data_IF_231847486768
#
_entry.id   IF_231847486768
#
_cell.length_a   1.000
_cell.length_b   1.000
_cell.length_c   1.000
_cell.angle_alpha   90.00
_cell.angle_beta   90.00
_cell.angle_gamma   90.00
#
_symmetry.space_group_name_H-M   'P 1'
#
loop_
_entity.id
_entity.type
_entity.pdbx_description
1 polymer ?
#
# COMPACT_ATOMS: atom_id res chain seq x y z
N UNK A 1 -36.19 -14.10 94.14
CA UNK A 1 -34.65 -13.83 93.69
C UNK A 1 -34.45 -13.94 92.15
N UNK A 2 -34.30 -13.09 91.93
CA UNK A 2 -33.08 -12.54 90.68
C UNK A 2 -32.74 -13.25 89.68
N UNK A 3 -33.03 -13.16 88.34
CA UNK A 3 -32.73 -11.40 88.27
C UNK A 3 -33.20 -11.52 86.38
N UNK A 4 -34.21 -10.56 85.83
CA UNK A 4 -34.86 -10.88 84.46
C UNK A 4 -33.28 -9.46 83.45
N UNK A 5 -33.16 -9.67 82.85
CA UNK A 5 -32.36 -8.53 81.93
C UNK A 5 -32.77 -9.08 80.54
N UNK A 6 -33.92 -8.40 80.28
CA UNK A 6 -33.72 -7.60 78.75
C UNK A 6 -32.96 -6.61 77.74
N UNK A 7 -32.01 -6.87 77.26
CA UNK A 7 -31.42 -5.72 76.28
C UNK A 7 -32.63 -6.14 74.67
N UNK A 8 -32.22 -4.87 73.76
CA UNK A 8 -32.65 -4.30 72.69
C UNK A 8 -31.76 -4.96 71.71
N UNK A 9 -32.52 -5.02 70.35
CA UNK A 9 -31.43 -5.25 69.35
C UNK A 9 -31.46 -4.01 68.12
N UNK A 10 -31.21 -3.40 67.24
CA UNK A 10 -30.08 -4.49 66.47
C UNK A 10 -29.19 -2.86 66.04
N UNK A 11 -27.60 -3.61 65.51
CA UNK A 11 -27.41 -3.00 64.38
C UNK A 11 -26.19 -3.57 63.98
N UNK A 12 -25.61 -4.72 62.90
CA UNK A 12 -24.43 -5.05 62.65
C UNK A 12 -24.49 -4.14 60.97
N UNK A 13 -23.88 -3.15 60.68
CA UNK A 13 -23.97 -2.10 59.65
C UNK A 13 -23.30 -3.13 58.41
N UNK A 14 -24.29 -2.86 57.66
CA UNK A 14 -23.42 -3.14 55.72
C UNK A 14 -23.33 -2.76 54.92
N UNK A 15 -21.71 -3.00 55.65
CA UNK A 15 -20.59 -2.15 55.09
C UNK A 15 -20.02 -3.00 53.91
N UNK A 16 -20.92 -3.20 52.87
CA UNK A 16 -19.70 -3.70 51.33
C UNK A 16 -18.44 -3.11 51.17
N UNK A 17 -17.70 -4.78 51.45
CA UNK A 17 -16.22 -4.84 51.19
C UNK A 17 -15.47 -3.68 49.83
N UNK A 18 -15.42 -2.68 50.79
CA UNK A 18 -14.40 -1.54 49.57
C UNK A 18 -13.72 -1.89 48.14
N UNK A 19 -13.28 -2.59 48.66
CA UNK A 19 -12.67 -3.41 47.66
C UNK A 19 -13.33 -4.13 46.56
N UNK A 20 -15.14 -4.42 47.06
CA UNK A 20 -15.42 -4.94 46.07
C UNK A 20 -16.03 -3.65 45.04
N UNK A 21 -16.57 -3.01 45.90
CA UNK A 21 -17.12 -1.60 45.29
C UNK A 21 -16.24 -1.01 44.24
N UNK A 22 -14.66 -0.62 44.47
CA UNK A 22 -13.77 -0.50 43.46
C UNK A 22 -13.95 -1.23 42.72
N UNK A 23 -13.67 -2.93 42.54
CA UNK A 23 -13.79 -3.71 41.20
C UNK A 23 -14.72 -3.28 40.53
N UNK A 24 -15.93 -3.56 40.78
CA UNK A 24 -16.93 -3.31 40.76
C UNK A 24 -17.18 -1.86 39.68
N UNK A 25 -17.02 -0.66 40.23
CA UNK A 25 -16.29 0.31 39.65
C UNK A 25 -15.62 0.57 38.35
N UNK A 26 -14.51 -0.18 38.57
CA UNK A 26 -13.15 -0.30 37.48
C UNK A 26 -13.92 -1.30 36.32
N UNK A 27 -14.39 -2.08 36.70
CA UNK A 27 -14.76 -3.17 35.39
C UNK A 27 -16.04 -2.70 34.63
N UNK A 28 -16.72 -1.23 35.50
CA UNK A 28 -18.00 -0.65 34.19
C UNK A 28 -17.21 0.91 33.91
N UNK A 29 -16.13 1.29 34.50
CA UNK A 29 -15.49 2.69 34.17
C UNK A 29 -14.30 2.48 33.03
N UNK A 30 -13.93 1.39 32.76
CA UNK A 30 -12.61 0.86 32.40
C UNK A 30 -13.17 0.68 30.63
N UNK A 31 -14.02 0.09 30.73
CA UNK A 31 -14.69 -0.16 29.10
C UNK A 31 -15.63 0.92 28.89
N UNK A 32 -16.02 1.84 29.78
CA UNK A 32 -16.37 3.39 29.39
C UNK A 32 -15.10 4.26 28.75
N UNK A 33 -14.25 4.27 29.35
CA UNK A 33 -13.33 5.12 29.46
C UNK A 33 -12.22 4.46 27.93
N UNK A 34 -12.40 3.23 27.39
CA UNK A 34 -11.75 2.36 26.22
C UNK A 34 -12.12 2.64 25.32
N UNK A 35 -14.16 2.65 25.40
CA UNK A 35 -14.44 3.00 24.09
C UNK A 35 -14.53 4.64 24.05
N UNK A 36 -14.43 5.60 25.10
CA UNK A 36 -15.36 7.03 24.75
C UNK A 36 -13.84 7.47 23.82
N UNK A 37 -12.42 6.73 24.45
CA UNK A 37 -10.96 6.73 23.77
C UNK A 37 -10.85 6.34 22.60
N UNK A 38 -11.17 5.32 22.47
CA UNK A 38 -11.22 4.65 20.75
C UNK A 38 -12.05 5.34 19.85
N UNK A 39 -13.84 6.09 20.55
CA UNK A 39 -14.73 6.66 19.64
C UNK A 39 -13.24 8.03 19.80
N UNK A 40 -12.99 8.91 20.18
CA UNK A 40 -12.35 9.97 20.13
C UNK A 40 -10.99 10.00 19.24
N UNK A 41 -10.24 8.54 19.36
CA UNK A 41 -9.71 8.58 18.33
C UNK A 41 -9.65 7.94 17.31
N UNK A 42 -11.06 7.28 16.63
CA UNK A 42 -12.00 7.03 15.49
C UNK A 42 -12.15 8.71 15.06
N UNK A 43 -13.02 9.75 15.95
CA UNK A 43 -12.88 11.04 15.42
C UNK A 43 -11.66 11.62 14.94
N UNK A 44 -10.79 11.55 16.00
CA UNK A 44 -8.95 12.32 15.43
C UNK A 44 -8.86 11.42 14.32
N UNK A 45 -8.58 10.64 13.90
CA UNK A 45 -8.54 9.29 12.39
C UNK A 45 -9.49 9.84 11.23
N UNK A 46 -10.26 10.14 11.32
CA UNK A 46 -11.63 11.15 10.71
C UNK A 46 -11.30 12.34 10.30
N UNK A 47 -10.35 13.33 11.17
CA UNK A 47 -10.20 14.61 11.26
C UNK A 47 -8.97 14.87 10.44
N UNK A 48 -8.01 14.07 10.89
CA UNK A 48 -6.64 13.79 10.18
C UNK A 48 -6.63 12.91 8.62
N UNK A 49 -7.89 12.17 8.41
CA UNK A 49 -7.99 11.75 7.30
C UNK A 49 -8.57 13.16 6.22
N UNK A 50 -9.69 14.00 7.01
CA UNK A 50 -9.75 14.69 6.23
C UNK A 50 -8.93 15.91 5.54
N UNK A 51 -7.87 16.11 6.76
CA UNK A 51 -7.23 16.76 6.18
C UNK A 51 -5.95 16.54 4.92
N UNK A 52 -5.89 15.11 5.42
CA UNK A 52 -4.70 14.34 4.42
C UNK A 52 -5.82 14.94 2.85
N UNK A 53 -7.21 14.75 2.76
CA UNK A 53 -7.70 14.75 1.24
C UNK A 53 -7.82 16.03 1.09
N UNK A 54 -7.45 17.46 1.61
CA UNK A 54 -7.67 19.15 1.51
C UNK A 54 -6.41 19.76 1.22
N UNK A 55 -5.20 19.34 1.66
CA UNK A 55 -3.91 20.15 1.23
C UNK A 55 -2.82 18.57 0.79
N UNK A 56 -2.83 19.38 -0.46
CA UNK A 56 -1.96 18.39 -1.55
C UNK A 56 -0.29 19.33 -0.45
N UNK A 57 0.59 18.48 -0.11
CA UNK A 57 1.76 18.64 0.45
C UNK A 57 2.99 18.19 -0.36
N UNK A 58 4.18 18.88 -0.60
CA UNK A 58 5.09 18.38 -1.54
C UNK A 58 5.53 17.04 -0.57
N UNK A 59 5.76 16.04 -0.76
CA UNK A 59 6.41 14.74 -0.64
C UNK A 59 7.59 14.78 -0.81
N UNK A 60 8.58 15.16 -0.59
CA UNK A 60 10.00 15.75 -0.60
C UNK A 60 10.77 13.89 0.04
N UNK A 61 12.06 14.20 -1.17
CA UNK A 61 13.10 12.88 -0.58
C UNK A 61 14.51 13.64 -1.09
N UNK A 62 15.63 13.54 -0.36
CA UNK A 62 16.55 14.02 -0.34
C UNK A 62 17.48 12.46 -1.93
N UNK A 63 18.38 13.44 -2.21
CA UNK A 63 19.29 12.40 -2.94
C UNK A 63 20.57 12.97 -3.18
N UNK A 64 21.29 12.03 -2.97
CA UNK A 64 22.62 12.37 -2.98
C UNK A 64 23.00 12.90 -4.41
N UNK A 65 22.59 11.74 -5.40
CA UNK A 65 23.27 11.88 -6.70
C UNK A 65 21.84 11.83 -8.04
N UNK A 66 21.35 12.70 -8.38
CA UNK A 66 20.69 12.56 -10.01
C UNK A 66 21.04 11.66 -10.92
N UNK A 67 20.25 10.76 -10.92
CA UNK A 67 20.96 10.30 -12.52
C UNK A 67 21.00 10.90 -13.87
N UNK A 68 20.23 12.17 -13.56
CA UNK A 68 20.32 12.52 -15.36
C UNK A 68 21.03 14.44 -14.43
N UNK A 69 21.47 15.11 -15.68
CA UNK A 69 21.67 16.42 -15.63
C UNK A 69 19.97 16.95 -14.93
N UNK A 70 20.34 17.57 -13.90
CA UNK A 70 19.09 18.29 -13.04
C UNK A 70 19.66 19.02 -12.91
N UNK A 71 18.25 20.16 -12.86
CA UNK A 71 18.50 21.95 -12.41
C UNK A 71 17.37 21.65 -11.15
N UNK A 72 17.45 22.85 -10.50
CA UNK A 72 16.79 23.42 -9.35
C UNK A 72 15.52 24.23 -9.92
N UNK A 73 14.50 23.72 -9.49
CA UNK A 73 13.39 24.90 -10.26
C UNK A 73 13.45 25.87 -9.73
N UNK A 74 13.93 26.27 -8.62
CA UNK A 74 13.67 27.48 -7.79
C UNK A 74 15.17 28.37 -8.17
N UNK A 75 16.17 28.19 -8.30
CA UNK A 75 17.10 29.28 -8.73
C UNK A 75 18.30 29.07 -10.27
N UNK A 76 17.16 27.78 -10.61
CA UNK A 76 17.51 27.03 -12.11
C UNK A 76 19.29 26.57 -11.95
N UNK A 77 20.05 26.83 -10.95
CA UNK A 77 21.59 26.43 -11.13
C UNK A 77 21.45 24.81 -11.40
N UNK A 78 22.28 24.30 -12.17
CA UNK A 78 22.50 22.48 -11.98
C UNK A 78 23.37 22.10 -10.80
N UNK A 79 21.98 21.23 -10.81
CA UNK A 79 22.21 20.40 -9.18
C UNK A 79 22.78 19.28 -9.28
N UNK A 80 23.75 18.34 -8.28
CA UNK A 80 24.10 17.15 -8.52
C UNK A 80 23.28 16.51 -7.29
N UNK A 81 23.53 16.99 -6.36
CA UNK A 81 22.11 16.61 -4.95
C UNK A 81 21.20 17.30 -4.46
N UNK A 82 19.97 16.94 -3.87
CA UNK A 82 19.13 17.54 -3.88
C UNK A 82 17.73 17.05 -3.35
N UNK A 83 16.48 17.59 -3.43
CA UNK A 83 15.59 16.76 -3.01
C UNK A 83 14.87 17.04 -4.30
N UNK A 84 13.53 15.98 -4.23
CA UNK A 84 12.39 15.63 -5.27
C UNK A 84 11.38 15.50 -4.64
N UNK A 85 9.99 16.23 -5.15
CA UNK A 85 9.29 15.89 -4.74
C UNK A 85 8.69 14.28 -5.53
N UNK A 86 8.04 13.33 -5.00
CA UNK A 86 7.59 11.92 -5.01
C UNK A 86 6.25 12.39 -5.85
N UNK A 87 5.84 13.29 -5.54
CA UNK A 87 3.93 13.25 -6.29
C UNK A 87 4.46 14.10 -7.01
N UNK A 88 4.61 15.26 -7.49
CA UNK A 88 5.05 15.94 -8.41
C UNK A 88 6.47 16.46 -9.16
N UNK A 89 7.15 15.81 -8.75
CA UNK A 89 8.57 15.46 -9.48
C UNK A 89 8.93 17.16 -9.62
N UNK A 90 9.21 18.06 -8.50
CA UNK A 90 9.40 19.30 -8.32
C UNK A 90 11.09 18.93 -8.20
N UNK A 91 12.23 19.43 -8.51
CA UNK A 91 13.39 19.45 -7.98
C UNK A 91 13.81 20.27 -7.93
N UNK A 92 14.51 20.28 -6.40
CA UNK A 92 15.37 21.85 -5.76
C UNK A 92 16.43 21.27 -5.18
N UNK A 93 17.42 22.20 -5.32
CA UNK A 93 18.20 22.31 -3.94
C UNK A 93 17.99 22.05 -2.66
N UNK A 94 19.36 21.78 -1.72
CA UNK A 94 18.71 21.79 -0.43
C UNK A 94 17.99 22.96 -0.20
N UNK A 95 19.22 23.86 0.10
CA UNK A 95 18.71 25.57 0.35
C UNK A 95 17.41 26.17 -0.62
N UNK A 96 17.10 25.45 -1.39
CA UNK A 96 15.93 25.95 -1.95
C UNK A 96 14.20 25.74 -1.64
N UNK A 97 14.61 24.15 -0.79
CA UNK A 97 13.45 23.39 -0.48
C UNK A 97 11.99 24.53 0.23
N UNK A 98 12.26 25.08 1.52
CA UNK A 98 11.65 26.23 1.71
C UNK A 98 10.98 27.25 0.42
N UNK A 99 11.62 27.56 -0.19
CA UNK A 99 11.29 28.44 -1.16
C UNK A 99 10.40 27.78 -2.31
N UNK A 100 10.51 26.77 -2.59
CA UNK A 100 9.46 25.63 -3.58
C UNK A 100 8.29 25.30 -2.97
N UNK A 101 8.18 25.04 -1.36
CA UNK A 101 6.88 24.83 -0.68
C UNK A 101 6.06 25.74 -0.94
N UNK A 102 6.45 27.22 -0.78
CA UNK A 102 5.51 28.53 -1.01
C UNK A 102 5.80 28.70 -2.64
N UNK A 103 6.12 28.73 -3.24
CA UNK A 103 6.43 28.99 -4.62
C UNK A 103 5.37 28.40 -5.59
N UNK A 104 5.61 26.76 -5.13
CA UNK A 104 5.09 26.08 -6.26
C UNK A 104 3.85 25.29 -5.23
N UNK A 105 2.92 24.86 -5.77
CA UNK A 105 1.80 23.78 -5.77
C UNK A 105 1.97 22.46 -6.21
N UNK A 106 1.87 21.57 -5.31
CA UNK A 106 1.95 20.11 -5.37
C UNK A 106 0.78 19.41 -6.31
N UNK A 107 0.75 18.52 -6.78
CA UNK A 107 -0.06 17.76 -7.29
C UNK A 107 -1.54 17.45 -6.42
N UNK A 108 -2.59 18.48 -7.26
CA UNK A 108 -3.83 18.21 -5.94
C UNK A 108 -4.59 16.90 -6.10
N UNK A 109 -4.83 16.90 -4.72
CA UNK A 109 -5.76 15.60 -4.56
C UNK A 109 -7.37 15.97 -5.14
N UNK A 110 -7.75 16.79 -4.88
CA UNK A 110 -9.04 17.02 -5.01
C UNK A 110 -9.14 18.62 -5.70
N UNK A 111 -10.17 18.70 -6.44
CA UNK A 111 -10.25 20.14 -7.60
C UNK A 111 -11.15 21.15 -6.16
N UNK A 112 -10.95 22.30 -5.88
CA UNK A 112 -11.28 23.32 -5.50
C UNK A 112 -12.88 23.96 -5.74
N UNK A 113 -13.50 23.46 -4.94
CA UNK A 113 -14.73 23.77 -5.33
C UNK A 113 -15.19 25.55 -5.48
N UNK A 114 -14.74 26.10 -6.72
CA UNK A 114 -14.97 27.77 -6.98
C UNK A 114 -15.92 28.14 -7.68
N UNK A 115 -16.93 27.30 -7.20
CA UNK A 115 -18.67 27.78 -7.91
C UNK A 115 -18.58 27.94 -9.51
N UNK A 116 -17.27 27.64 -10.17
CA UNK A 116 -17.40 27.67 -11.87
C UNK A 116 -17.43 25.70 -12.24
N UNK A 117 -17.96 25.20 -13.15
CA UNK A 117 -18.63 24.16 -13.41
C UNK A 117 -17.58 22.79 -13.58
N UNK A 118 -17.64 22.32 -12.67
CA UNK A 118 -16.64 21.29 -12.14
C UNK A 118 -15.85 20.63 -13.79
N UNK A 119 -16.38 20.87 -14.95
CA UNK A 119 -15.93 19.87 -15.96
C UNK A 119 -14.55 20.10 -16.86
N UNK A 120 -14.00 20.91 -16.13
CA UNK A 120 -12.63 21.32 -16.70
C UNK A 120 -11.22 21.08 -15.83
N UNK A 121 -10.41 20.22 -15.97
CA UNK A 121 -9.40 19.28 -15.57
C UNK A 121 -7.93 20.46 -16.49
N UNK A 122 -7.56 21.32 -15.55
CA UNK A 122 -6.82 22.33 -16.05
C UNK A 122 -5.26 21.50 -16.26
N UNK A 123 -4.49 21.77 -16.81
CA UNK A 123 -2.73 21.36 -17.05
C UNK A 123 -2.50 22.25 -15.84
N UNK A 124 -1.23 20.99 -14.74
CA UNK A 124 -0.64 21.35 -13.88
C UNK A 124 0.94 21.51 -14.11
N UNK A 125 1.36 22.87 -15.29
CA UNK A 125 2.97 22.18 -15.53
C UNK A 125 3.58 22.58 -14.31
N UNK A 126 5.01 21.58 -14.89
CA UNK A 126 6.13 22.26 -13.70
C UNK A 126 7.06 22.44 -14.83
N UNK A 127 7.95 23.63 -14.96
CA UNK A 127 9.32 24.05 -15.53
C UNK A 127 9.96 23.07 -15.56
N UNK A 128 11.12 22.62 -16.41
CA UNK A 128 12.51 21.92 -16.59
C UNK A 128 12.40 20.88 -15.91
N UNK A 129 13.94 20.07 -16.10
CA UNK A 129 13.83 18.52 -15.92
C UNK A 129 12.96 17.64 -16.66
N UNK A 130 12.28 17.93 -17.57
CA UNK A 130 11.53 16.95 -18.50
C UNK A 130 12.48 15.74 -18.68
N UNK A 131 11.77 14.47 -18.82
CA UNK A 131 11.92 13.48 -18.76
C UNK A 131 13.18 13.18 -20.47
N UNK A 132 14.14 12.37 -20.66
CA UNK A 132 14.61 12.22 -21.64
C UNK A 132 14.12 11.35 -22.53
N UNK A 133 14.20 11.99 -23.95
CA UNK A 133 13.52 11.20 -25.24
C UNK A 133 12.18 12.38 -25.12
N UNK A 134 11.66 13.00 -24.30
CA UNK A 134 10.41 13.73 -24.52
C UNK A 134 10.23 14.64 -25.48
N UNK A 135 9.24 14.02 -26.27
CA UNK A 135 8.66 15.63 -27.61
C UNK A 135 7.71 16.04 -27.16
N UNK A 136 7.80 17.48 -27.45
CA UNK A 136 7.07 18.77 -27.49
C UNK A 136 5.34 18.70 -28.17
N UNK A 137 4.73 18.25 -27.58
CA UNK A 137 2.91 17.84 -27.89
C UNK A 137 3.30 18.47 -29.31
N UNK A 138 3.28 20.14 -29.38
CA UNK A 138 2.84 21.21 -30.77
C UNK A 138 3.82 20.67 -31.65
N UNK A 139 5.20 20.92 -31.52
CA UNK A 139 6.13 20.82 -33.03
C UNK A 139 6.95 19.64 -32.79
N UNK A 140 6.34 18.59 -32.35
CA UNK A 140 6.77 17.28 -32.98
C UNK A 140 8.59 17.31 -32.31
N UNK A 141 9.13 18.16 -31.78
CA UNK A 141 10.34 18.18 -31.43
C UNK A 141 10.58 17.53 -30.45
N UNK A 142 12.05 17.33 -29.89
CA UNK A 142 12.45 16.87 -28.64
C UNK A 142 12.77 18.29 -27.44
N UNK A 143 12.45 17.80 -26.58
CA UNK A 143 12.37 18.57 -25.07
C UNK A 143 13.48 18.87 -24.74
N UNK A 144 14.07 19.19 -23.45
CA UNK A 144 14.81 19.50 -22.54
C UNK A 144 16.75 19.31 -22.98
N UNK A 145 16.47 19.49 -24.43
CA UNK A 145 18.22 18.80 -25.18
C UNK A 145 19.13 20.48 -24.47
N UNK A 146 18.43 21.17 -23.96
CA UNK A 146 18.95 22.71 -23.55
C UNK A 146 19.36 22.46 -22.14
N UNK A 147 21.49 22.74 -22.02
CA UNK A 147 21.75 22.56 -20.40
C UNK A 147 21.31 23.45 -19.30
N UNK A 148 19.96 24.01 -19.27
CA UNK A 148 19.50 24.50 -18.37
C UNK A 148 18.04 24.10 -18.21
N UNK A 149 17.37 25.09 -17.17
CA UNK A 149 15.81 24.81 -16.65
C UNK A 149 15.22 25.52 -17.71
N UNK A 150 14.87 24.29 -18.77
CA UNK A 150 13.91 25.00 -19.76
C UNK A 150 12.79 23.68 -20.10
N UNK A 151 11.84 24.28 -20.96
CA UNK A 151 10.14 23.71 -21.69
C UNK A 151 9.53 22.91 -20.14
N UNK A 152 8.25 22.77 -20.38
CA UNK A 152 7.72 22.03 -19.59
C UNK A 152 7.00 21.12 -19.59
N UNK A 153 6.86 20.26 -18.37
CA UNK A 153 5.70 18.73 -18.26
C UNK A 153 4.92 19.11 -17.79
N UNK A 154 3.29 18.31 -17.86
CA UNK A 154 2.46 18.52 -16.74
C UNK A 154 2.18 17.35 -16.05
N UNK A 155 1.82 17.56 -15.30
CA UNK A 155 2.41 16.39 -13.50
C UNK A 155 0.85 15.05 -13.81
N UNK A 156 -0.09 16.04 -15.06
CA UNK A 156 -1.07 14.97 -14.88
C UNK A 156 -1.25 13.79 -16.21
N UNK A 157 -1.16 14.59 -17.33
CA UNK A 157 -1.07 13.88 -18.77
C UNK A 157 0.49 14.07 -19.03
N UNK A 158 1.20 14.17 -18.49
CA UNK A 158 2.95 13.68 -18.80
C UNK A 158 3.16 14.18 -20.30
N UNK A 159 2.22 15.30 -20.76
CA UNK A 159 3.12 15.53 -22.23
C UNK A 159 3.76 16.43 -21.96
N UNK A 160 4.58 16.92 -22.60
CA UNK A 160 5.66 18.47 -22.09
C UNK A 160 5.60 19.05 -23.63
N UNK A 161 5.92 20.25 -22.92
CA UNK A 161 5.99 21.56 -24.12
C UNK A 161 7.01 22.13 -24.53
N UNK A 162 7.63 23.07 -25.36
CA UNK A 162 8.73 24.42 -24.99
C UNK A 162 8.11 25.22 -24.79
N UNK A 163 8.78 25.90 -24.14
CA UNK A 163 8.69 27.52 -23.75
C UNK A 163 7.97 28.52 -24.48
N UNK A 164 8.41 28.40 -26.39
CA UNK A 164 8.01 29.04 -26.69
C UNK A 164 6.36 28.32 -27.43
N UNK A 165 6.58 27.07 -27.80
CA UNK A 165 4.91 26.73 -27.87
C UNK A 165 4.12 27.06 -27.12
N UNK A 166 4.45 26.77 -25.81
CA UNK A 166 3.60 26.87 -24.75
C UNK A 166 2.52 28.09 -24.54
N UNK A 167 3.58 29.61 -25.01
CA UNK A 167 2.74 30.67 -24.92
C UNK A 167 1.93 30.50 -26.17
N UNK A 168 1.68 30.18 -27.26
CA UNK A 168 0.86 29.95 -28.20
C UNK A 168 0.19 29.37 -28.21
N UNK A 169 -0.06 28.18 -27.85
CA UNK A 169 -1.34 27.57 -28.16
C UNK A 169 -1.83 26.37 -26.96
N UNK A 170 -1.27 26.13 -25.53
CA UNK A 170 -1.95 25.84 -24.27
C UNK A 170 -2.46 26.60 -23.58
N UNK A 171 -2.56 27.52 -23.03
CA UNK A 171 -3.48 28.59 -22.23
C UNK A 171 -4.81 27.92 -22.18
N UNK A 172 -5.70 27.28 -22.77
CA UNK A 172 -7.15 27.11 -22.71
C UNK A 172 -7.11 25.47 -23.03
N UNK A 173 -6.21 24.68 -23.71
CA UNK A 173 -6.49 23.52 -23.64
C UNK A 173 -6.61 22.40 -22.00
N UNK A 174 -7.64 21.72 -22.15
CA UNK A 174 -8.01 20.74 -21.35
C UNK A 174 -7.35 19.98 -20.61
N UNK A 175 -6.62 19.42 -19.42
CA UNK A 175 -5.78 18.28 -19.54
C UNK A 175 -6.56 16.99 -19.64
N UNK A 176 -6.15 15.81 -20.28
CA UNK A 176 -7.18 15.01 -20.80
C UNK A 176 -6.41 13.36 -19.90
N UNK A 177 -5.45 13.69 -18.90
CA UNK A 177 -4.84 12.93 -18.48
C UNK A 177 -3.73 12.05 -19.08
N UNK A 178 -3.72 12.35 -19.96
CA UNK A 178 -2.69 11.51 -21.09
C UNK A 178 -2.47 9.65 -20.83
N UNK A 179 -2.01 9.15 -21.03
CA UNK A 179 -1.69 7.88 -21.40
C UNK A 179 -2.57 6.85 -20.70
N UNK A 180 -2.24 7.56 -19.01
CA UNK A 180 -2.94 6.86 -18.27
C UNK A 180 -4.25 7.15 -17.44
N UNK A 181 -5.23 7.91 -18.48
CA UNK A 181 -6.04 8.51 -17.90
C UNK A 181 -7.44 7.59 -17.73
N UNK A 182 -7.32 6.37 -17.91
CA UNK A 182 -8.03 4.85 -17.88
C UNK A 182 -8.14 4.87 -16.03
N UNK A 183 -6.67 4.85 -15.48
CA UNK A 183 -6.16 4.52 -14.57
C UNK A 183 -6.33 5.32 -13.25
N UNK A 184 -6.41 6.98 -14.01
CA UNK A 184 -6.37 7.80 -12.68
C UNK A 184 -7.52 8.11 -12.11
N UNK A 185 -7.75 8.35 -10.96
CA UNK A 185 -9.10 8.90 -10.41
C UNK A 185 -8.84 10.94 -10.67
N UNK A 186 -9.92 10.90 -11.03
CA UNK A 186 -9.75 12.46 -11.36
C UNK A 186 -9.91 13.60 -10.02
N UNK A 187 -8.88 14.38 -9.95
CA UNK A 187 -9.26 15.10 -9.02
C UNK A 187 -11.06 15.68 -8.56
N UNK A 188 -11.33 15.85 -10.00
CA UNK A 188 -13.06 16.59 -9.96
C UNK A 188 -13.98 15.68 -9.23
N UNK A 189 -13.83 14.16 -9.88
CA UNK A 189 -14.54 13.08 -9.27
C UNK A 189 -14.46 13.34 -7.78
N UNK A 190 -12.93 13.30 -6.96
CA UNK A 190 -13.25 13.52 -5.80
C UNK A 190 -14.07 14.42 -5.25
N UNK A 191 -14.03 15.34 -5.55
CA UNK A 191 -14.37 17.08 -5.66
C UNK A 191 -16.37 16.28 -5.48
N UNK A 192 -16.51 16.02 -6.43
CA UNK A 192 -17.92 15.50 -6.72
C UNK A 192 -18.20 14.29 -5.49
N UNK A 193 -17.71 13.14 -5.29
CA UNK A 193 -18.11 12.42 -4.31
C UNK A 193 -17.74 12.86 -3.50
N UNK A 194 -17.47 14.28 -2.09
CA UNK A 194 -17.55 14.43 -1.30
C UNK A 194 -18.56 15.88 -1.16
N UNK A 195 -18.81 16.45 -2.25
CA UNK A 195 -20.22 16.98 -2.34
C UNK A 195 -21.61 15.83 -1.67
N UNK A 196 -21.37 14.88 -3.10
CA UNK A 196 -22.26 13.53 -3.10
C UNK A 196 -22.86 13.50 -1.73
N UNK A 197 -21.37 13.16 -0.65
CA UNK A 197 -21.34 12.40 0.44
C UNK A 197 -22.06 13.87 1.66
N UNK A 198 -22.39 14.88 1.50
CA UNK A 198 -22.68 15.99 1.98
C UNK A 198 -23.89 15.87 1.84
N UNK A 199 -24.63 15.66 0.66
CA UNK A 199 -25.88 15.68 0.09
C UNK A 199 -26.24 14.71 -0.04
N UNK A 200 -26.05 13.58 0.97
CA UNK A 200 -26.22 12.49 0.93
C UNK A 200 -26.84 11.14 -0.11
N UNK A 201 -26.48 11.49 -1.14
CA UNK A 201 -26.50 11.09 -2.50
C UNK A 201 -25.71 10.19 -2.43
N UNK A 202 -25.94 8.53 -3.08
CA UNK A 202 -25.31 7.21 -3.41
C UNK A 202 -25.12 6.96 -4.80
N UNK A 203 -25.90 7.73 -5.35
CA UNK A 203 -25.71 7.21 -7.16
C UNK A 203 -23.96 7.48 -7.48
N UNK A 204 -22.85 6.34 -6.80
CA UNK A 204 -21.78 6.09 -7.28
C UNK A 204 -21.57 6.12 -8.90
N UNK A 205 -22.61 5.08 -9.05
CA UNK A 205 -22.51 4.23 -10.55
C UNK A 205 -22.62 5.37 -11.91
N UNK A 206 -23.74 6.49 -11.48
CA UNK A 206 -24.04 7.51 -12.27
C UNK A 206 -22.98 8.10 -13.03
N UNK A 207 -22.10 8.68 -11.67
CA UNK A 207 -20.73 9.78 -11.52
C UNK A 207 -19.79 8.95 -12.29
N UNK A 208 -19.86 7.24 -11.55
CA UNK A 208 -18.32 6.63 -12.80
C UNK A 208 -18.53 6.79 -14.36
N UNK A 209 -19.85 6.20 -14.40
CA UNK A 209 -19.96 6.42 -15.93
C UNK A 209 -19.72 7.59 -17.03
N UNK A 210 -19.87 8.49 -16.23
CA UNK A 210 -18.82 10.03 -16.98
C UNK A 210 -17.63 9.74 -17.32
N UNK A 211 -17.07 9.05 -16.67
CA UNK A 211 -15.47 8.85 -17.43
C UNK A 211 -15.61 7.61 -18.40
N UNK A 212 -16.26 7.13 -18.81
CA UNK A 212 -16.09 5.92 -19.54
C UNK A 212 -16.16 4.51 -19.24
N UNK A 213 -16.48 3.86 -20.07
CA UNK A 213 -16.97 2.32 -19.63
C UNK A 213 -14.95 1.76 -19.15
N UNK A 214 -14.51 2.16 -19.89
CA UNK A 214 -12.83 2.18 -19.45
C UNK A 214 -12.71 2.21 -18.65
N UNK A 215 -12.57 3.37 -17.86
CA UNK A 215 -12.23 4.20 -17.02
C UNK A 215 -12.39 2.69 -15.22
N UNK A 216 -10.60 2.37 -15.17
CA UNK A 216 -10.67 1.21 -14.77
C UNK A 216 -9.42 1.82 -13.21
N UNK A 217 -9.92 2.90 -11.97
CA UNK A 217 -8.73 3.71 -11.25
C UNK A 217 -8.42 2.56 -10.69
N UNK A 218 -7.09 2.29 -10.62
CA UNK A 218 -6.11 1.62 -9.86
C UNK A 218 -5.62 1.84 -8.03
N UNK A 219 -5.93 1.16 -7.68
CA UNK A 219 -5.29 1.13 -6.30
C UNK A 219 -4.09 0.73 -5.74
N UNK A 220 -3.03 1.24 -5.30
CA UNK A 220 -1.84 0.68 -4.81
C UNK A 220 -1.93 0.58 -3.73
N UNK A 221 -1.21 -1.17 -3.52
CA UNK A 221 -1.18 -1.46 -1.88
C UNK A 221 0.51 -1.54 -1.97
N UNK A 222 1.40 -1.64 -1.08
CA UNK A 222 2.76 -1.60 -1.68
C UNK A 222 2.70 -2.11 0.20
N UNK A 223 3.35 -3.28 0.75
CA UNK A 223 3.90 -3.72 1.85
C UNK A 223 5.49 -2.89 2.14
N UNK A 224 5.54 -1.89 2.53
CA UNK A 224 6.88 -1.22 3.16
C UNK A 224 7.94 -1.69 3.68
N UNK A 225 7.30 -2.84 4.39
CA UNK A 225 8.22 -4.10 5.16
C UNK A 225 8.90 -5.40 4.51
N UNK A 226 8.69 -5.20 2.92
CA UNK A 226 9.19 -6.66 2.72
C UNK A 226 10.60 -5.95 2.59
N UNK A 227 11.20 -7.57 1.85
CA UNK A 227 12.64 -7.51 2.39
C UNK A 227 13.55 -6.66 1.16
N UNK A 228 13.44 -5.64 0.33
CA UNK A 228 14.21 -5.11 -0.36
C UNK A 228 14.05 -3.53 0.06
N UNK A 229 12.60 -3.52 1.22
CA UNK A 229 12.22 -2.01 1.58
C UNK A 229 11.56 -1.20 0.14
N UNK A 230 11.71 -2.01 -1.09
CA UNK A 230 11.78 -0.47 -2.05
C UNK A 230 10.33 -0.19 -2.65
N UNK A 231 8.71 -0.50 -1.32
CA UNK A 231 7.95 -0.49 -1.48
C UNK A 231 7.04 1.08 -1.40
N UNK A 232 8.06 1.82 -0.47
CA UNK A 232 8.12 3.35 -0.75
C UNK A 232 8.62 4.06 -1.96
N UNK A 233 10.08 3.95 -1.91
CA UNK A 233 10.24 4.44 -3.35
C UNK A 233 9.41 4.19 -4.63
N UNK A 234 8.65 3.13 -4.85
CA UNK A 234 7.67 2.26 -5.75
C UNK A 234 6.86 3.24 -5.79
N UNK A 235 6.03 3.61 -4.58
CA UNK A 235 4.75 4.19 -4.21
C UNK A 235 4.75 5.83 -4.63
N UNK A 236 6.42 5.90 -4.46
CA UNK A 236 6.56 7.70 -4.78
C UNK A 236 6.39 7.76 -6.82
N UNK A 237 7.00 6.79 -7.57
CA UNK A 237 6.56 6.36 -8.91
C UNK A 237 5.57 6.58 -9.06
N UNK A 238 4.52 5.59 -8.61
CA UNK A 238 3.19 5.78 -8.71
C UNK A 238 2.46 7.15 -8.74
N UNK A 239 2.95 7.92 -7.60
CA UNK A 239 2.76 9.43 -7.15
C UNK A 239 2.28 10.17 -8.19
N UNK A 240 3.60 9.98 -8.74
CA UNK A 240 4.29 10.88 -10.09
C UNK A 240 2.99 10.73 -11.26
N UNK A 241 2.59 9.52 -11.51
CA UNK A 241 1.98 8.99 -12.80
C UNK A 241 -0.01 9.60 -12.04
N UNK A 242 -0.27 8.96 -11.03
CA UNK A 242 -1.97 8.76 -10.42
C UNK A 242 -2.05 9.84 -9.97
N UNK A 243 -3.08 10.08 -9.50
CA UNK A 243 -3.78 10.61 -8.09
C UNK A 243 -3.18 10.04 -6.94
N UNK A 244 -2.50 11.04 -5.90
CA UNK A 244 -1.85 10.30 -4.90
C UNK A 244 -3.07 9.27 -3.89
N UNK A 245 -3.96 9.88 -3.69
CA UNK A 245 -4.98 9.26 -2.99
C UNK A 245 -5.17 7.67 -3.18
N UNK A 246 -4.87 7.52 -4.43
CA UNK A 246 -5.30 5.81 -4.60
C UNK A 246 -4.16 4.98 -4.21
N UNK A 247 -4.25 5.00 -2.35
CA UNK A 247 -3.05 4.20 -1.86
C UNK A 247 -4.40 4.68 -0.20
N UNK A 248 -5.61 4.02 -0.37
CA UNK A 248 -6.79 3.90 0.39
C UNK A 248 -7.74 2.80 0.35
N UNK A 249 -8.36 1.96 1.25
CA UNK A 249 -9.50 0.82 0.85
C UNK A 249 -11.02 1.13 0.63
N UNK A 250 -11.78 0.61 -0.44
CA UNK A 250 -12.60 0.04 0.38
C UNK A 250 -13.64 -0.81 -1.02
N UNK A 251 -12.95 -1.27 -1.93
CA UNK A 251 -13.38 -2.42 -3.10
C UNK A 251 -13.27 -3.28 -3.13
N UNK A 252 -13.63 -4.50 -3.87
CA UNK A 252 -12.92 -5.57 -4.47
C UNK A 252 -12.33 -5.06 -5.70
N UNK A 253 -11.32 -4.55 -5.78
CA UNK A 253 -10.58 -4.40 -7.16
C UNK A 253 -9.88 -5.50 -7.88
N UNK A 254 -10.25 -5.59 -9.21
CA UNK A 254 -8.81 -6.19 -10.10
C UNK A 254 -8.06 -5.69 -9.38
N UNK A 255 -6.89 -7.23 -9.10
CA UNK A 255 -5.71 -7.13 -8.65
C UNK A 255 -3.94 -7.92 -9.47
N UNK A 256 -3.43 -6.50 -9.42
CA UNK A 256 -2.13 -7.02 -10.37
C UNK A 256 -1.19 -7.25 -8.90
N UNK A 257 -0.21 -8.18 -9.28
CA UNK A 257 0.76 -8.58 -8.10
C UNK A 257 2.16 -7.79 -8.47
N UNK A 258 2.69 -6.81 -8.01
CA UNK A 258 3.96 -7.06 -8.27
C UNK A 258 5.15 -7.40 -7.50
N UNK A 259 6.17 -7.98 -7.55
CA UNK A 259 6.82 -9.13 -6.66
C UNK A 259 7.99 -8.46 -6.06
N UNK A 260 7.55 -7.56 -4.81
CA UNK A 260 9.05 -7.15 -3.90
C UNK A 260 9.59 -7.83 -3.12
N UNK A 261 8.76 -9.06 -2.63
CA UNK A 261 9.76 -9.84 -1.59
C UNK A 261 10.33 -11.18 -2.45
N UNK A 262 10.61 -12.25 -2.00
CA UNK A 262 11.57 -13.45 -2.34
C UNK A 262 10.77 -14.59 -2.48
N UNK A 263 8.97 -14.57 -1.68
CA UNK A 263 8.12 -15.59 -1.87
C UNK A 263 7.12 -15.21 -2.82
N UNK A 264 7.11 -15.02 -3.98
CA UNK A 264 6.23 -14.32 -5.06
C UNK A 264 5.71 -15.62 -5.72
N UNK A 265 5.09 -16.33 -4.97
CA UNK A 265 4.21 -17.37 -6.15
C UNK A 265 3.45 -17.24 -6.84
N UNK A 266 2.51 -16.55 -6.42
CA UNK A 266 1.23 -15.58 -7.14
C UNK A 266 1.71 -15.06 -7.83
N UNK A 267 2.48 -14.04 -7.80
CA UNK A 267 3.03 -13.73 -9.03
C UNK A 267 3.52 -13.85 -10.12
N UNK A 268 4.23 -15.26 -9.99
CA UNK A 268 5.07 -16.25 -11.14
C UNK A 268 3.59 -16.94 -11.81
N UNK A 269 2.87 -17.89 -10.61
CA UNK A 269 1.95 -18.15 -11.72
C UNK A 269 0.75 -16.86 -12.19
N UNK A 270 0.51 -16.21 -12.05
CA UNK A 270 -0.09 -15.12 -12.33
C UNK A 270 0.83 -14.20 -13.99
N UNK A 271 1.85 -14.15 -14.27
CA UNK A 271 3.12 -13.96 -15.09
C UNK A 271 3.46 -12.44 -14.74
N UNK A 272 3.19 -12.51 -13.48
CA UNK A 272 4.02 -10.60 -12.95
C UNK A 272 5.42 -11.36 -13.20
N UNK A 273 6.14 -12.40 -12.99
CA UNK A 273 7.49 -12.69 -12.82
C UNK A 273 7.55 -12.97 -11.66
N UNK A 274 9.20 -13.28 -11.20
CA UNK A 274 9.76 -13.80 -9.79
C UNK A 274 10.49 -12.83 -9.08
N UNK A 275 10.34 -11.62 -9.27
CA UNK A 275 11.03 -10.66 -8.72
C UNK A 275 10.86 -9.10 -9.34
N UNK A 276 10.98 -8.28 -8.51
CA UNK A 276 11.18 -6.71 -9.02
C UNK A 276 11.94 -6.28 -7.96
N UNK A 277 13.01 -5.35 -9.18
CA UNK A 277 14.50 -4.95 -8.48
C UNK A 277 14.82 -3.54 -8.94
N UNK A 278 13.49 -2.81 -9.77
CA UNK A 278 13.31 -1.69 -10.07
C UNK A 278 13.94 -1.50 -11.84
N UNK A 279 13.63 -2.61 -12.68
CA UNK A 279 14.93 -2.80 -13.96
C UNK A 279 13.51 -2.04 -14.48
N UNK A 280 12.49 -2.66 -14.17
CA UNK A 280 11.09 -2.03 -15.37
C UNK A 280 10.79 -0.91 -14.78
N UNK A 281 10.07 0.38 -15.55
CA UNK A 281 9.96 1.61 -15.42
C UNK A 281 8.38 1.63 -14.52
N UNK A 282 7.85 1.96 -13.56
CA UNK A 282 6.66 2.14 -12.96
C UNK A 282 5.40 2.18 -14.56
N UNK A 283 5.77 3.45 -15.52
CA UNK A 283 5.04 3.68 -16.37
C UNK A 283 4.87 2.20 -17.69
N UNK A 284 5.95 1.52 -17.74
CA UNK A 284 5.72 0.23 -17.90
C UNK A 284 4.85 -0.83 -17.40
N UNK A 285 5.26 -1.13 -16.17
CA UNK A 285 4.13 -1.58 -15.07
C UNK A 285 2.87 -1.13 -15.60
N UNK A 286 2.19 -0.17 -15.74
CA UNK A 286 1.32 0.68 -15.88
C UNK A 286 0.20 0.15 -16.86
N UNK A 287 1.35 0.12 -17.71
CA UNK A 287 1.19 -0.63 -19.34
C UNK A 287 0.69 -2.01 -19.63
N UNK A 288 1.86 -2.88 -18.46
CA UNK A 288 1.13 -4.08 -18.70
C UNK A 288 -0.15 -4.44 -17.80
N UNK A 289 -0.27 -3.54 -16.90
CA UNK A 289 -1.61 -3.71 -16.23
C UNK A 289 -2.61 -3.67 -16.93
N UNK A 290 -2.84 -2.46 -18.21
CA UNK A 290 -4.09 -2.00 -19.17
C UNK A 290 -3.57 -3.02 -20.15
N UNK A 291 -2.82 -3.84 -20.19
CA UNK A 291 -3.47 -5.13 -21.28
C UNK A 291 -3.19 -6.52 -20.43
N UNK A 292 -3.28 -6.52 -19.47
CA UNK A 292 -3.61 -7.82 -18.63
C UNK A 292 -5.36 -8.39 -18.82
N UNK A 293 -5.08 -9.76 -18.82
CA UNK A 293 -6.22 -10.34 -18.70
C UNK A 293 -6.65 -10.72 -17.32
N UNK A 294 -8.73 -10.71 -17.29
CA UNK A 294 -8.99 -11.22 -15.75
C UNK A 294 -8.91 -12.10 -15.96
N UNK A 295 -8.29 -12.95 -14.93
CA UNK A 295 -9.23 -14.54 -14.13
C UNK A 295 -9.13 -14.44 -12.71
N UNK A 296 -10.07 -15.08 -12.81
CA UNK A 296 -10.67 -15.86 -11.24
C UNK A 296 -10.00 -16.60 -10.33
N UNK A 297 -9.37 -16.26 -8.79
CA UNK A 297 -8.25 -16.83 -8.60
C UNK A 297 -9.64 -17.49 -7.49
N UNK A 298 -9.22 -18.82 -7.61
CA UNK A 298 -10.05 -19.56 -6.73
C UNK A 298 -9.46 -19.40 -5.28
N UNK A 299 -10.26 -18.95 -3.71
CA UNK A 299 -9.70 -18.72 -2.61
C UNK A 299 -10.93 -19.51 -1.69
N UNK A 300 -9.65 -20.28 -0.36
CA UNK A 300 -9.94 -21.41 0.28
C UNK A 300 -10.44 -20.78 1.42
N UNK A 301 -10.67 -21.59 2.39
CA UNK A 301 -10.84 -21.45 3.80
C UNK A 301 -10.79 -22.60 4.57
N UNK A 302 -9.53 -22.41 5.38
CA UNK A 302 -9.28 -23.29 6.12
C UNK A 302 -9.29 -23.24 7.32
N UNK A 303 -9.89 -23.73 7.97
CA UNK A 303 -10.94 -24.03 9.87
C UNK A 303 -10.05 -25.23 10.30
N UNK A 304 -9.60 -24.93 11.58
CA UNK A 304 -8.75 -25.48 12.18
C UNK A 304 -9.61 -25.93 13.81
N UNK A 305 -10.00 -27.08 13.72
CA UNK A 305 -10.71 -27.70 15.25
C UNK A 305 -10.36 -28.45 16.10
N UNK A 306 -9.66 -27.98 17.31
CA UNK A 306 -9.28 -28.45 18.04
C UNK A 306 -10.23 -29.53 18.80
N UNK A 307 -9.36 -31.00 18.94
CA UNK A 307 -9.84 -32.06 19.67
C UNK A 307 -9.60 -32.30 21.19
N UNK A 308 -10.82 -31.16 22.16
CA UNK A 308 -10.45 -31.35 23.75
C UNK A 308 -11.84 -31.77 24.00
N UNK A 309 -11.73 -32.29 25.12
CA UNK A 309 -13.09 -32.32 25.92
C UNK A 309 -13.63 -31.29 26.84
N UNK A 310 -13.21 -30.57 26.84
CA UNK A 310 -14.21 -28.94 27.31
C UNK A 310 -14.70 -28.15 26.17
N UNK A 311 -15.44 -27.84 25.88
CA UNK A 311 -16.02 -26.95 25.17
C UNK A 311 -15.86 -25.47 24.81
N UNK A 312 -14.70 -25.25 25.05
CA UNK A 312 -14.59 -24.06 24.96
C UNK A 312 -13.22 -23.36 24.55
N UNK A 313 -12.90 -23.50 23.33
CA UNK A 313 -11.84 -22.92 22.36
C UNK A 313 -12.21 -22.66 21.55
N UNK A 314 -11.47 -21.63 20.96
CA UNK A 314 -11.89 -20.91 19.51
C UNK A 314 -11.37 -21.30 18.02
N UNK A 315 -12.47 -21.73 17.33
CA UNK A 315 -12.45 -21.78 16.17
C UNK A 315 -10.68 -20.65 15.64
N UNK A 316 -10.00 -21.46 14.91
CA UNK A 316 -9.10 -20.52 14.04
C UNK A 316 -9.28 -20.67 12.27
N UNK A 317 -9.95 -19.90 11.62
CA UNK A 317 -10.14 -19.72 10.49
C UNK A 317 -8.93 -18.82 9.64
N UNK A 318 -8.67 -19.33 8.27
CA UNK A 318 -7.85 -18.61 7.83
C UNK A 318 -8.26 -18.53 6.03
N UNK A 319 -7.94 -17.65 5.73
CA UNK A 319 -8.21 -17.70 3.95
C UNK A 319 -7.25 -18.35 3.21
N UNK A 320 -6.48 -19.09 2.69
CA UNK A 320 -5.98 -19.47 1.50
C UNK A 320 -5.95 -18.81 0.07
N UNK A 321 -4.63 -18.46 -0.67
CA UNK A 321 -5.25 -18.22 -1.98
C UNK A 321 -4.28 -18.92 -2.32
N UNK A 322 -2.95 -19.40 -1.87
CA UNK A 322 -2.14 -20.51 -2.67
C UNK A 322 -1.59 -21.99 -2.22
N UNK A 323 -1.11 -21.73 -0.69
CA UNK A 323 -0.90 -23.10 -0.20
C UNK A 323 -1.19 -23.32 1.58
N UNK A 324 -1.00 -24.45 1.79
CA UNK A 324 -1.00 -24.91 3.09
C UNK A 324 -0.44 -25.84 3.47
N UNK A 325 0.66 -25.67 4.64
CA UNK A 325 1.16 -26.46 5.09
C UNK A 325 1.40 -27.28 6.34
N UNK A 326 1.92 -28.18 7.04
CA UNK A 326 1.99 -28.94 8.23
C UNK A 326 3.23 -30.18 8.01
N UNK A 327 4.34 -29.54 9.28
CA UNK A 327 5.85 -30.21 9.50
C UNK A 327 6.88 -29.58 9.05
N UNK A 328 7.80 -30.36 8.04
CA UNK A 328 9.24 -29.42 7.95
C UNK A 328 9.45 -28.46 7.39
N UNK A 329 8.36 -27.84 6.53
CA UNK A 329 8.26 -26.98 5.65
C UNK A 329 7.71 -25.81 6.10
N UNK A 330 6.14 -26.08 7.06
CA UNK A 330 5.83 -25.55 7.83
C UNK A 330 6.57 -24.83 9.12
N UNK A 331 7.79 -25.62 9.89
CA UNK A 331 8.48 -25.69 10.74
C UNK A 331 9.74 -24.32 9.92
N UNK A 332 10.23 -24.62 9.22
CA UNK A 332 11.34 -23.77 8.15
C UNK A 332 10.47 -22.31 8.33
N UNK A 333 9.37 -21.86 7.94
CA UNK A 333 8.32 -20.36 7.79
C UNK A 333 8.42 -20.12 9.11
N UNK A 334 8.23 -21.25 10.37
CA UNK A 334 7.48 -20.84 11.76
C UNK A 334 9.40 -20.43 12.11
N UNK A 335 10.35 -21.07 12.08
CA UNK A 335 11.75 -20.62 12.14
C UNK A 335 12.50 -19.72 11.45
N UNK A 336 11.72 -19.17 10.63
CA UNK A 336 12.31 -18.08 9.44
C UNK A 336 11.40 -17.13 10.28
N UNK A 337 10.52 -16.99 10.82
CA UNK A 337 9.01 -16.39 11.34
C UNK A 337 10.00 -16.07 13.10
N UNK A 338 10.28 -16.75 13.72
CA UNK A 338 10.85 -16.92 14.87
C UNK A 338 12.45 -16.36 14.88
N UNK A 339 13.09 -16.52 14.20
CA UNK A 339 14.69 -16.18 13.69
C UNK A 339 14.77 -14.29 13.47
N UNK A 340 13.61 -13.78 13.14
CA UNK A 340 13.28 -12.78 12.96
C UNK A 340 13.26 -11.97 14.31
N UNK A 341 13.06 -12.55 15.29
CA UNK A 341 13.59 -12.13 16.84
C UNK A 341 14.43 -12.82 17.94
N UNK A 342 14.95 -14.00 17.87
CA UNK A 342 15.69 -14.64 18.59
C UNK A 342 16.53 -16.06 18.20
N UNK A 343 17.57 -15.93 17.79
CA UNK A 343 18.51 -16.88 17.97
C UNK A 343 18.68 -18.31 17.31
N UNK A 344 19.94 -18.63 16.78
CA UNK A 344 20.25 -19.61 16.20
C UNK A 344 20.32 -20.74 15.87
N UNK A 345 20.82 -21.51 17.21
CA UNK A 345 21.45 -22.78 17.76
C UNK A 345 21.04 -24.38 17.58
N UNK A 346 19.65 -24.33 17.46
CA UNK A 346 18.69 -25.57 18.14
C UNK A 346 18.44 -26.46 17.46
N UNK A 347 18.63 -26.69 15.94
CA UNK A 347 18.13 -28.01 15.23
C UNK A 347 18.56 -28.37 13.73
N UNK A 348 19.67 -29.10 14.64
CA UNK A 348 20.42 -29.86 13.71
C UNK A 348 20.49 -31.52 13.04
N UNK A 349 19.65 -32.17 13.96
CA UNK A 349 19.27 -33.14 13.35
C UNK A 349 17.75 -33.90 12.58
N UNK A 350 17.74 -34.40 11.91
CA UNK A 350 16.53 -35.04 10.98
C UNK A 350 15.61 -36.18 11.75
N UNK A 351 16.43 -36.79 12.69
CA UNK A 351 15.78 -38.06 13.20
C UNK A 351 15.07 -37.76 14.27
N UNK A 352 15.56 -36.73 15.46
CA UNK A 352 15.22 -35.87 16.28
C UNK A 352 13.44 -35.51 15.64
N UNK A 353 13.84 -34.92 14.50
CA UNK A 353 12.52 -34.16 14.24
C UNK A 353 11.25 -35.14 13.52
N UNK A 354 11.44 -36.75 13.40
CA UNK A 354 10.38 -37.16 12.87
C UNK A 354 9.83 -37.71 14.35
N UNK A 355 10.70 -38.07 15.76
CA UNK A 355 9.97 -38.72 16.60
C UNK A 355 8.55 -37.45 17.58
N UNK A 356 9.34 -36.47 17.65
CA UNK A 356 8.54 -35.20 17.77
C UNK A 356 7.38 -35.05 17.12
N UNK A 357 6.84 -35.47 16.10
CA UNK A 357 5.71 -35.24 15.35
C UNK A 357 4.43 -35.89 15.82
N UNK A 358 4.99 -37.16 16.79
CA UNK A 358 3.60 -38.00 17.13
C UNK A 358 2.87 -37.41 18.29
N UNK A 359 3.74 -36.75 18.96
CA UNK A 359 3.17 -36.44 20.22
C UNK A 359 3.40 -34.81 20.42
N UNK A 360 3.77 -34.07 19.90
CA UNK A 360 3.34 -32.59 20.53
C UNK A 360 2.94 -31.67 19.45
N UNK A 361 2.98 -30.19 20.00
CA UNK A 361 2.40 -29.69 18.84
C UNK A 361 3.19 -29.30 17.36
N UNK A 362 2.32 -29.45 16.10
CA UNK A 362 3.29 -29.07 15.14
C UNK A 362 3.03 -28.41 14.41
N UNK A 363 4.18 -27.90 14.08
CA UNK A 363 4.11 -26.18 12.88
C UNK A 363 3.47 -26.60 11.79
N UNK A 364 2.47 -25.12 12.00
CA UNK A 364 1.51 -25.33 10.44
C UNK A 364 1.50 -23.89 9.90
N UNK A 365 1.34 -23.49 8.84
CA UNK A 365 1.60 -22.04 7.99
C UNK A 365 0.31 -22.40 7.19
N UNK A 366 -0.29 -21.21 6.82
CA UNK A 366 -1.38 -20.70 5.61
C UNK A 366 -0.78 -19.41 5.00
N UNK A 367 -0.49 -19.93 3.82
CA UNK A 367 -0.01 -18.54 2.63
C UNK A 367 1.21 -18.02 3.16
N UNK A 368 2.36 -18.32 4.31
CA UNK A 368 3.59 -17.77 4.60
C UNK A 368 3.53 -17.32 6.55
N UNK A 369 2.14 -17.48 6.39
CA UNK A 369 1.82 -17.20 7.73
C UNK A 369 1.86 -18.99 9.10
N UNK A 370 3.05 -18.35 10.11
CA UNK A 370 3.14 -19.88 10.75
C UNK A 370 2.28 -19.91 12.02
N UNK A 371 2.33 -21.39 12.43
CA UNK A 371 1.85 -21.35 13.95
C UNK A 371 2.03 -22.78 13.96
N UNK A 372 2.17 -23.00 15.45
CA UNK A 372 2.32 -24.59 16.71
C UNK A 372 0.99 -24.77 17.07
N UNK A 373 0.36 -25.99 16.18
CA UNK A 373 -0.78 -26.76 16.44
C UNK A 373 -0.66 -28.17 17.35
N UNK A 374 -1.77 -28.44 18.16
CA UNK A 374 -1.49 -29.41 18.59
C UNK A 374 -2.78 -30.50 18.29
N UNK A 375 -3.05 -31.70 18.12
CA UNK A 375 -4.20 -32.58 17.66
C UNK A 375 -5.86 -31.66 17.17
N UNK A 376 -5.65 -31.37 15.81
CA UNK A 376 -7.03 -30.92 15.84
C UNK A 376 -7.63 -31.40 14.27
N UNK A 377 -9.07 -31.16 14.03
CA UNK A 377 -9.66 -31.78 12.40
C UNK A 377 -9.27 -30.63 11.17
N UNK A 378 -8.80 -30.48 10.48
CA UNK A 378 -8.52 -29.84 9.68
C UNK A 378 -9.68 -29.39 8.42
N UNK A 379 -10.49 -28.69 8.05
CA UNK A 379 -11.43 -28.24 6.87
C UNK A 379 -11.22 -27.46 6.21
N UNK A 380 -10.70 -27.80 4.77
CA UNK A 380 -10.68 -26.55 3.67
C UNK A 380 -12.04 -27.26 2.88
N UNK A 381 -12.47 -25.78 2.75
CA UNK A 381 -13.82 -25.31 1.80
C UNK A 381 -13.34 -24.00 0.85
N UNK A 382 -14.21 -24.92 -0.40
CA UNK A 382 -14.21 -23.47 -1.38
C UNK A 382 -14.95 -22.29 -0.64
N UNK A 383 -14.17 -20.77 -0.90
CA UNK A 383 -14.84 -20.01 -0.33
C UNK A 383 -15.40 -18.79 -1.25
N UNK A 384 -14.61 -18.30 -1.89
CA UNK A 384 -14.78 -17.37 -3.18
C UNK A 384 -13.89 -17.00 -4.05
N UNK A 385 -14.36 -16.80 -5.20
CA UNK A 385 -13.43 -16.37 -6.16
C UNK A 385 -12.84 -14.73 -5.77
N UNK A 386 -11.34 -14.36 -6.18
CA UNK A 386 -11.29 -13.16 -6.01
C UNK A 386 -10.97 -12.96 -7.37
N UNK A 387 -11.03 -11.44 -8.47
CA UNK A 387 -10.53 -11.47 -9.88
C UNK A 387 -8.99 -10.58 -10.00
N UNK A 388 -8.33 -11.51 -10.37
CA UNK A 388 -6.94 -11.05 -10.53
C UNK A 388 -6.90 -10.66 -11.72
N UNK A 389 -5.15 -9.92 -12.17
CA UNK A 389 -4.60 -9.59 -13.53
C UNK A 389 -3.57 -10.30 -13.94
N UNK A 390 -3.52 -11.42 -14.89
CA UNK A 390 -3.07 -12.43 -15.88
C UNK A 390 -2.14 -11.15 -16.64
N UNK A 391 -0.87 -11.27 -16.78
CA UNK A 391 0.27 -11.02 -17.76
C UNK A 391 0.87 -11.99 -18.38
N UNK A 392 0.56 -11.75 -19.76
CA UNK A 392 1.01 -12.81 -20.56
C UNK A 392 2.35 -12.42 -21.73
N UNK A 393 2.95 -10.84 -21.11
CA UNK A 393 4.12 -10.80 -21.93
C UNK A 393 4.92 -11.65 -22.24
N UNK A 394 5.84 -11.67 -23.10
CA UNK A 394 7.14 -12.50 -23.46
C UNK A 394 8.22 -12.42 -22.21
N UNK A 395 8.56 -12.75 -21.22
CA UNK A 395 9.80 -13.49 -20.66
C UNK A 395 10.74 -13.89 -21.59
N UNK A 396 11.43 -12.49 -21.47
CA UNK A 396 12.94 -12.68 -22.29
C UNK A 396 13.76 -13.66 -21.27
N UNK A 397 14.04 -14.68 -22.58
CA UNK A 397 14.82 -16.02 -21.44
C UNK A 397 16.29 -15.68 -21.15
N UNK A 398 16.59 -14.43 -20.93
CA UNK A 398 18.16 -13.92 -20.91
C UNK A 398 18.67 -13.99 -19.16
N UNK A 399 17.45 -14.33 -18.50
CA UNK A 399 17.99 -13.93 -16.78
C UNK A 399 18.19 -15.52 -16.32
N UNK A 400 17.91 -16.44 -17.36
CA UNK A 400 18.16 -18.03 -16.40
C UNK A 400 19.75 -18.49 -16.22
N UNK A 401 20.85 -17.28 -16.92
CA UNK A 401 22.30 -18.40 -17.10
C UNK A 401 23.09 -17.61 -15.78
N UNK A 402 22.59 -17.10 -15.15
CA UNK A 402 23.88 -16.41 -13.86
C UNK A 402 23.88 -17.08 -12.54
N UNK A 403 23.42 -18.44 -12.40
CA UNK A 403 23.43 -19.58 -11.06
C UNK A 403 24.16 -20.53 -11.20
N UNK A 404 25.12 -21.09 -12.29
CA UNK A 404 25.30 -21.96 -12.28
C UNK A 404 27.02 -22.28 -12.54
N UNK A 405 27.53 -21.04 -12.53
CA UNK A 405 29.50 -21.59 -13.02
C UNK A 405 30.20 -21.12 -11.59
N UNK A 406 29.66 -21.82 -10.64
CA UNK A 406 30.58 -21.44 -9.14
C UNK A 406 30.86 -22.71 -8.41
N UNK A 407 30.78 -24.12 -8.76
CA UNK A 407 30.91 -25.52 -7.93
C UNK A 407 32.61 -26.43 -7.80
N UNK A 408 33.09 -25.90 -9.75
CA UNK A 408 33.74 -26.49 -9.79
C UNK A 408 35.76 -25.73 -9.74
N UNK A 409 35.92 -25.82 -8.93
CA UNK A 409 37.41 -25.54 -9.24
C UNK A 409 38.20 -25.78 -7.53
N UNK A 410 37.95 -26.18 -6.42
CA UNK A 410 38.67 -26.72 -5.33
C UNK A 410 38.77 -27.86 -5.16
N UNK A 411 39.73 -28.55 -6.07
CA UNK A 411 40.33 -30.19 -6.04
C UNK A 411 41.47 -29.66 -6.69
N UNK A 412 42.45 -29.22 -6.69
CA UNK A 412 43.88 -29.94 -7.00
C UNK A 412 44.97 -28.52 -6.37
N UNK A 413 45.80 -28.68 -5.43
CA UNK A 413 46.82 -28.53 -4.72
C UNK A 413 47.15 -29.02 -3.13
#
# INVERSE_FOLDING_TARGET
MEGDRRTSPPTQGLLPDGHLVLWTLCSVLLPVFITLWCSFQRSRRQLHRRDIFRKSKHGWRDTDLFSHPTYCCVCAQHILQGAFCDCCGLRVDEGCLKKADKRFQCKEIMLKNDGRAADAMPHHWIRGNVPLCSYCVVCKQQCGSQPKLCDYRCIWCQKTVHDECMKSSLKNEKCDFGEFKNLIIPPGYLTSINQMRKDKKTDYEALASKFGKQWTPLIILANSRSGTNMGEGLLGEFRILLNPVQGQEKYIPQVAVLPLGTGNDLSNTLGWGTGYAGEIPVAQVLRNVMEADEIKLDRWKVQVTNKGYYNLRKLKEFTMNNYFSIGPDALMALNFHAHREKAPSLFSSRILNKLILKSSMMPMQVDGEPWAQGPCTVTITHKTHALMLYFSGEQSDDDVSSASDQEDLKEAK
#
